data_IF_522176797605
#
_entry.id   IF_522176797605
#
_cell.length_a   1.000
_cell.length_b   1.000
_cell.length_c   1.000
_cell.angle_alpha   90.00
_cell.angle_beta   90.00
_cell.angle_gamma   90.00
#
_symmetry.space_group_name_H-M   'P 1'
#
loop_
_entity.id
_entity.type
_entity.pdbx_description
1 polymer ?
#
# COMPACT_ATOMS: atom_id res chain seq x y z
N UNK A 1 17.51 24.99 14.96
CA UNK A 1 17.13 23.85 13.72
C UNK A 1 16.06 22.80 13.24
N UNK A 2 16.09 22.98 11.58
CA UNK A 2 14.29 22.35 11.46
C UNK A 2 14.57 21.22 11.43
N UNK A 3 13.93 20.53 11.23
CA UNK A 3 13.70 18.97 11.07
C UNK A 3 12.41 18.95 10.10
N UNK A 4 12.67 18.74 8.66
CA UNK A 4 11.96 18.25 7.72
C UNK A 4 11.14 16.86 7.64
N UNK A 5 10.01 16.82 8.24
CA UNK A 5 9.46 15.27 7.76
C UNK A 5 8.21 15.49 6.81
N UNK A 6 8.50 14.20 5.93
CA UNK A 6 7.24 13.25 5.53
C UNK A 6 5.93 12.90 6.01
N UNK A 7 5.14 13.97 5.91
CA UNK A 7 3.68 13.59 6.75
C UNK A 7 2.87 12.57 5.86
N UNK A 8 2.91 12.29 4.28
CA UNK A 8 2.07 11.65 3.60
C UNK A 8 2.13 11.44 2.37
N UNK A 9 2.07 10.74 1.41
CA UNK A 9 1.99 11.00 -0.16
C UNK A 9 0.69 10.55 -0.68
N UNK A 10 0.32 11.49 -1.58
CA UNK A 10 -1.01 11.23 -1.74
C UNK A 10 -0.91 10.93 -3.75
N UNK A 11 -1.59 10.29 -4.04
CA UNK A 11 -1.25 10.21 -5.92
C UNK A 11 -2.31 8.71 -6.13
N UNK A 12 -2.52 8.37 -7.25
CA UNK A 12 -3.51 8.13 -7.85
C UNK A 12 -2.62 6.32 -7.56
N UNK A 13 -3.50 5.51 -7.68
CA UNK A 13 -3.38 3.77 -7.89
C UNK A 13 -2.16 3.48 -8.17
N UNK A 14 -2.02 3.49 -9.83
CA UNK A 14 -0.81 3.01 -10.00
C UNK A 14 -0.04 3.72 -10.21
N UNK A 15 0.32 5.12 -9.19
CA UNK A 15 1.26 5.56 -8.93
C UNK A 15 1.85 4.90 -8.09
N UNK A 16 0.98 5.26 -6.61
CA UNK A 16 1.02 4.45 -5.52
C UNK A 16 1.88 3.41 -5.91
N UNK A 17 1.38 2.18 -6.56
CA UNK A 17 1.68 0.97 -7.05
C UNK A 17 3.32 0.92 -7.57
N UNK A 18 3.71 1.72 -8.39
CA UNK A 18 4.80 2.07 -9.09
C UNK A 18 5.78 2.19 -8.04
N UNK A 19 5.27 3.28 -7.13
CA UNK A 19 6.62 3.91 -6.74
C UNK A 19 6.81 3.31 -4.87
N UNK A 20 5.88 2.64 -4.48
CA UNK A 20 5.94 1.22 -3.76
C UNK A 20 6.35 0.01 -4.29
N UNK A 21 6.42 0.01 -5.63
CA UNK A 21 7.01 -1.22 -6.30
C UNK A 21 6.19 -2.61 -5.96
N UNK A 22 4.82 -2.51 -5.84
CA UNK A 22 4.11 -3.60 -5.55
C UNK A 22 3.18 -3.84 -6.51
N UNK A 23 2.51 -5.08 -6.78
CA UNK A 23 1.36 -5.53 -7.45
C UNK A 23 0.33 -4.35 -7.64
N UNK A 24 0.30 -4.20 -8.88
CA UNK A 24 -1.16 -3.22 -9.08
C UNK A 24 -2.63 -3.82 -9.22
N UNK A 25 -3.19 -3.34 -9.10
CA UNK A 25 -4.94 -2.98 -8.62
C UNK A 25 -5.73 -4.22 -8.66
N UNK A 26 -5.04 -4.77 -9.99
CA UNK A 26 -5.98 -6.27 -10.35
C UNK A 26 -5.17 -7.67 -10.10
N UNK A 27 -4.86 -7.71 -9.17
CA UNK A 27 -3.83 -9.66 -9.22
C UNK A 27 -4.37 -9.56 -7.53
N UNK A 28 -3.88 -11.46 -7.32
CA UNK A 28 -4.40 -11.97 -5.74
C UNK A 28 -2.86 -10.98 -5.27
N UNK A 29 -3.19 -10.71 -3.95
CA UNK A 29 -2.51 -9.78 -2.79
C UNK A 29 -1.89 -8.80 -3.70
N UNK A 30 -2.72 -8.03 -4.36
CA UNK A 30 -2.68 -6.47 -4.80
C UNK A 30 -3.01 -5.60 -3.48
N UNK A 31 -3.47 -5.66 -2.77
CA UNK A 31 -3.89 -4.78 -1.48
C UNK A 31 -3.21 -4.29 -1.07
N UNK A 32 -3.03 -2.89 -0.36
CA UNK A 32 -1.82 -1.99 0.13
C UNK A 32 -2.17 -2.22 1.69
N UNK A 33 -3.38 -2.50 2.30
CA UNK A 33 -3.72 -2.81 3.52
C UNK A 33 -3.59 -4.56 4.11
N UNK A 34 -3.79 -5.09 3.47
CA UNK A 34 -4.23 -6.51 3.97
C UNK A 34 -3.73 -7.52 3.22
N UNK A 35 -2.53 -8.33 3.91
CA UNK A 35 -1.84 -9.14 3.57
C UNK A 35 -2.57 -10.48 2.89
N UNK A 36 -3.83 -10.30 2.94
CA UNK A 36 -4.29 -11.80 2.66
C UNK A 36 -5.88 -11.34 1.96
N UNK A 37 -6.61 -11.77 1.24
CA UNK A 37 -8.00 -11.36 0.81
C UNK A 37 -9.03 -11.88 1.82
N UNK A 38 -9.96 -11.23 2.33
CA UNK A 38 -10.72 -12.02 3.34
C UNK A 38 -10.99 -10.79 4.42
N UNK A 39 -12.04 -11.39 4.95
CA UNK A 39 -12.85 -10.14 6.36
C UNK A 39 -12.36 -10.33 7.23
N UNK A 40 -11.06 -11.22 7.88
CA UNK A 40 -10.23 -10.44 8.80
C UNK A 40 -8.88 -10.70 8.38
N UNK A 41 -8.41 -10.30 7.51
CA UNK A 41 -7.34 -9.97 6.98
C UNK A 41 -6.21 -9.65 7.54
N UNK A 42 -4.98 -10.18 7.96
CA UNK A 42 -4.02 -9.43 8.75
C UNK A 42 -3.34 -7.99 8.00
N UNK A 43 -3.68 -7.02 8.97
CA UNK A 43 -2.76 -5.32 7.86
C UNK A 43 -1.31 -5.68 8.04
N UNK A 44 -1.08 -5.16 6.70
CA UNK A 44 0.65 -5.77 6.42
C UNK A 44 0.65 -4.02 7.50
N UNK A 45 1.85 -3.65 7.86
CA UNK A 45 2.74 -2.88 8.97
C UNK A 45 3.89 -2.40 8.14
N UNK A 46 4.34 -1.40 8.39
CA UNK A 46 5.75 -0.85 7.87
C UNK A 46 6.77 -1.55 8.26
N UNK A 47 7.20 -2.80 8.89
CA UNK A 47 7.58 -3.57 9.75
C UNK A 47 7.73 -4.65 8.15
N UNK A 48 6.22 -5.36 7.90
CA UNK A 48 6.54 -5.92 7.04
C UNK A 48 7.18 -6.13 5.89
N UNK A 49 6.25 -4.97 5.45
CA UNK A 49 6.48 -3.91 4.20
C UNK A 49 8.10 -3.70 4.08
N UNK A 50 9.03 -3.57 5.20
CA UNK A 50 10.26 -3.24 4.77
C UNK A 50 11.26 -4.93 4.96
N UNK A 51 10.50 -5.87 5.62
CA UNK A 51 10.98 -7.13 5.54
C UNK A 51 10.13 -7.81 4.35
N UNK A 52 9.56 -7.27 3.34
CA UNK A 52 9.14 -8.00 2.55
C UNK A 52 9.08 -8.95 2.14
N UNK A 53 7.85 -9.10 3.96
CA UNK A 53 7.37 -10.75 4.01
C UNK A 53 6.33 -11.10 3.39
N UNK A 54 5.80 -10.29 2.08
CA UNK A 54 4.40 -11.04 1.24
C UNK A 54 5.36 -10.61 -0.31
N UNK A 55 5.64 -12.01 -0.57
CA UNK A 55 6.66 -11.96 -2.17
C UNK A 55 5.65 -11.66 -3.12
N UNK A 56 4.47 -12.17 -2.99
CA UNK A 56 3.57 -12.20 -3.85
C UNK A 56 3.15 -11.01 -3.99
N UNK A 57 3.03 -9.83 -2.90
CA UNK A 57 3.06 -8.47 -2.69
C UNK A 57 3.86 -7.43 -3.95
N UNK A 58 5.56 -7.84 -3.43
CA UNK A 58 6.71 -7.20 -3.96
C UNK A 58 6.65 -7.22 -5.27
N UNK A 59 7.29 -6.48 -5.93
CA UNK A 59 7.56 -6.55 -7.33
C UNK A 59 9.00 -6.41 -7.56
N UNK A 60 9.39 -5.41 -6.15
CA UNK A 60 10.99 -5.49 -6.40
C UNK A 60 10.79 -4.40 -4.87
N UNK A 61 12.01 -3.83 -4.73
CA UNK A 61 12.16 -2.92 -3.54
C UNK A 61 12.06 -1.36 -3.95
N UNK A 62 11.47 -0.80 -3.37
CA UNK A 62 11.02 0.38 -3.63
C UNK A 62 12.33 1.44 -3.22
N UNK A 63 12.24 2.41 -3.94
CA UNK A 63 13.54 3.31 -3.75
C UNK A 63 13.52 4.19 -2.27
N UNK A 64 12.03 4.25 -1.62
CA UNK A 64 11.71 4.60 -0.64
C UNK A 64 12.01 4.26 0.76
N UNK A 65 12.29 3.05 0.44
CA UNK A 65 13.19 2.03 1.57
C UNK A 65 14.27 2.68 1.97
N UNK A 66 15.06 3.73 1.52
CA UNK A 66 16.20 3.74 1.84
C UNK A 66 16.08 5.39 2.99
N UNK A 67 14.80 5.83 2.70
CA UNK A 67 14.16 6.86 3.73
C UNK A 67 13.50 6.26 5.26
N UNK A 68 14.03 6.89 6.25
CA UNK A 68 12.74 6.14 7.36
C UNK A 68 11.38 6.40 6.88
N UNK A 69 10.93 6.33 6.54
CA UNK A 69 9.34 6.22 6.21
C UNK A 69 8.70 5.58 6.57
N UNK A 70 7.67 4.93 6.70
CA UNK A 70 6.79 3.96 6.82
C UNK A 70 5.69 3.91 5.43
N UNK A 71 6.13 3.06 4.80
CA UNK A 71 5.20 3.01 3.00
C UNK A 71 3.90 2.70 3.50
N UNK A 72 3.67 1.86 4.32
CA UNK A 72 2.31 1.50 4.73
C UNK A 72 1.59 2.16 5.37
N UNK A 73 2.15 3.17 6.59
CA UNK A 73 1.31 4.14 6.78
C UNK A 73 1.16 5.45 5.94
N UNK A 74 2.32 6.14 5.28
CA UNK A 74 2.35 7.28 5.03
C UNK A 74 1.60 7.48 3.62
N UNK A 75 0.94 6.29 2.70
CA UNK A 75 0.74 6.45 1.31
C UNK A 75 -0.53 6.06 1.94
N UNK A 76 -1.48 6.99 1.96
CA UNK A 76 -3.15 7.44 1.79
C UNK A 76 -3.90 6.97 0.46
N UNK A 77 -4.72 5.72 1.10
CA UNK A 77 -6.00 5.16 -0.02
C UNK A 77 -7.00 6.44 -0.16
N UNK A 78 -7.00 6.94 -1.47
CA UNK A 78 -7.82 7.98 -1.42
C UNK A 78 -9.65 6.89 -2.11
N UNK A 79 -10.56 7.60 -1.45
CA UNK A 79 -11.59 7.36 -1.49
C UNK A 79 -12.43 7.07 -3.06
N UNK A 80 -11.76 8.13 -3.78
CA UNK A 80 -12.65 8.26 -5.05
C UNK A 80 -11.73 7.52 -5.79
N UNK A 81 -10.41 6.76 -5.68
CA UNK A 81 -9.67 5.92 -6.23
C UNK A 81 -10.81 4.79 -6.08
N UNK A 82 -10.44 4.36 -4.67
CA UNK A 82 -11.55 2.89 -4.32
C UNK A 82 -12.79 2.83 -4.82
N UNK A 83 -13.48 3.61 -4.39
CA UNK A 83 -14.71 3.62 -4.35
C UNK A 83 -15.33 3.80 -5.28
N UNK A 84 -15.27 5.19 -5.87
CA UNK A 84 -16.02 5.49 -7.09
C UNK A 84 -15.58 5.47 -8.08
N UNK A 85 -14.17 4.93 -8.38
CA UNK A 85 -13.69 4.52 -9.82
C UNK A 85 -13.39 3.14 -9.96
N UNK A 86 -13.64 2.75 -9.07
CA UNK A 86 -13.88 1.04 -9.05
C UNK A 86 -12.31 0.21 -9.12
N UNK A 87 -11.57 0.92 -8.33
CA UNK A 87 -10.23 0.71 -8.33
C UNK A 87 -10.35 0.31 -6.88
N UNK A 88 -11.08 -1.22 -6.60
CA UNK A 88 -11.26 -2.14 -5.70
C UNK A 88 -11.21 -3.25 -5.75
N UNK A 89 -10.06 -4.22 -5.44
CA UNK A 89 -9.97 -5.64 -5.72
C UNK A 89 -11.23 -5.86 -4.41
N UNK A 90 -12.25 -6.29 -4.72
CA UNK A 90 -13.30 -7.11 -4.19
C UNK A 90 -13.56 -7.25 -3.20
N UNK A 91 -12.05 -7.97 -2.63
CA UNK A 91 -12.40 -7.98 -1.42
C UNK A 91 -11.47 -7.72 -0.15
N UNK A 92 -11.56 -6.58 -0.15
CA UNK A 92 -11.07 -5.51 1.17
C UNK A 92 -12.11 -4.80 1.14
N UNK A 93 -13.64 -4.88 0.64
CA UNK A 93 -14.40 -3.72 0.86
C UNK A 93 -15.63 -3.91 2.21
N UNK A 94 -15.29 -4.42 3.12
CA UNK A 94 -15.28 -4.96 4.36
C UNK A 94 -14.95 -4.88 5.88
N UNK A 95 -13.87 -3.61 5.68
CA UNK A 95 -13.17 -3.14 6.59
C UNK A 95 -14.11 -1.49 6.82
N UNK A 96 -15.44 -1.46 7.23
CA UNK A 96 -15.52 -0.06 7.64
C UNK A 96 -14.98 0.41 9.47
#
# INVERSE_FOLDING_TARGET
>A
MYTIQVHSFICDSPARAYVQCIKSHGGYSSCERCMEPGINANKRTDQSFVLQSDEDHHIGESPLLTLPIGLVSRFGIDYMHCICLGVICENCLYLG
#
